data_IF_632715370143
#
_entry.id   IF_632715370143
#
_cell.length_a   1.000
_cell.length_b   1.000
_cell.length_c   1.000
_cell.angle_alpha   90.00
_cell.angle_beta   90.00
_cell.angle_gamma   90.00
#
_symmetry.space_group_name_H-M   'P 1'
#
loop_
_entity.id
_entity.type
_entity.pdbx_description
1 polymer ?
#
# COMPACT_ATOMS: atom_id res chain seq x y z
N UNK A 1 -13.14 20.74 -16.28
CA UNK A 1 -12.22 19.72 -15.54
C UNK A 1 -10.71 19.58 -15.68
N UNK A 2 -10.07 20.09 -14.69
CA UNK A 2 -8.55 20.00 -14.97
C UNK A 2 -8.14 18.63 -14.99
N UNK A 3 -7.38 18.51 -15.94
CA UNK A 3 -6.53 16.95 -16.29
C UNK A 3 -5.84 16.77 -15.24
N UNK A 4 -6.21 16.30 -13.70
CA UNK A 4 -5.48 15.46 -13.05
C UNK A 4 -5.12 14.13 -13.39
N UNK A 5 -3.85 13.86 -13.09
CA UNK A 5 -3.79 12.40 -13.00
C UNK A 5 -4.39 11.47 -12.44
N UNK A 6 -4.54 10.41 -12.74
CA UNK A 6 -5.29 9.30 -12.03
C UNK A 6 -4.59 9.44 -10.57
N UNK A 7 -4.90 9.54 -9.61
CA UNK A 7 -4.61 8.76 -7.78
C UNK A 7 -4.49 7.67 -8.01
N UNK A 8 -3.71 6.81 -8.08
CA UNK A 8 -3.76 4.98 -7.78
C UNK A 8 -3.34 5.22 -6.36
N UNK A 9 -4.53 4.37 -5.15
CA UNK A 9 -4.06 3.98 -4.29
C UNK A 9 -2.95 3.09 -4.56
N UNK A 10 -2.29 2.49 -3.60
CA UNK A 10 -1.46 1.03 -3.54
C UNK A 10 -0.90 0.59 -2.19
N UNK A 11 -1.41 -0.37 -1.83
CA UNK A 11 -1.49 -1.46 -0.89
C UNK A 11 -0.37 -1.75 -0.73
N UNK A 12 0.36 -1.64 0.37
CA UNK A 12 1.73 -2.35 0.63
C UNK A 12 1.67 -3.95 0.79
N UNK A 13 0.26 -4.57 1.01
CA UNK A 13 0.46 -6.17 1.12
C UNK A 13 0.76 -6.70 2.45
N UNK A 14 1.18 -7.69 2.48
CA UNK A 14 2.10 -8.53 3.80
C UNK A 14 3.83 -7.27 3.92
N UNK A 15 4.19 -6.91 4.41
CA UNK A 15 5.33 -6.49 4.45
C UNK A 15 6.23 -7.23 4.41
N UNK A 16 5.75 -8.30 5.53
CA UNK A 16 7.45 -9.39 5.00
C UNK A 16 6.89 -10.62 3.92
N UNK A 17 6.38 -10.46 3.02
CA UNK A 17 6.20 -10.70 1.25
C UNK A 17 6.99 -9.98 0.35
N UNK A 18 6.70 -9.98 -0.88
CA UNK A 18 7.42 -9.39 -2.16
C UNK A 18 6.86 -7.75 -2.44
N UNK A 19 5.74 -7.95 -1.66
CA UNK A 19 5.06 -6.39 -2.04
C UNK A 19 5.76 -5.08 -2.28
N UNK A 20 6.60 -4.91 -1.30
CA UNK A 20 8.13 -3.55 -1.03
C UNK A 20 8.74 -3.66 -2.68
N UNK A 21 9.44 -4.99 -2.83
CA UNK A 21 9.88 -5.41 -4.02
C UNK A 21 9.42 -4.50 -5.10
N UNK A 22 8.51 -5.37 -5.39
CA UNK A 22 7.89 -4.89 -6.23
C UNK A 22 7.26 -3.75 -6.55
N UNK A 23 6.82 -2.92 -5.58
CA UNK A 23 6.62 -1.46 -5.27
C UNK A 23 7.78 -0.76 -6.05
N UNK A 24 8.75 -0.59 -4.96
CA UNK A 24 10.18 -0.33 -5.24
C UNK A 24 11.04 -0.10 -6.61
N UNK A 25 10.34 -1.24 -7.59
CA UNK A 25 11.58 -1.62 -8.51
C UNK A 25 10.69 -1.05 -9.50
N UNK A 26 8.48 -1.31 -9.31
CA UNK A 26 8.21 -0.31 -10.39
C UNK A 26 8.68 0.89 -10.63
N UNK A 27 8.71 1.94 -9.19
CA UNK A 27 8.69 2.88 -9.35
C UNK A 27 10.39 3.75 -9.36
N UNK A 28 10.92 2.71 -9.88
CA UNK A 28 12.26 2.80 -10.52
C UNK A 28 12.23 3.32 -12.27
N UNK A 29 11.49 3.52 -12.61
CA UNK A 29 10.92 3.63 -13.82
C UNK A 29 9.78 5.25 -13.71
N UNK A 30 10.94 6.00 -14.27
CA UNK A 30 9.71 7.52 -13.79
C UNK A 30 8.90 7.95 -14.58
N UNK A 31 8.29 6.77 -16.22
CA UNK A 31 7.12 6.63 -16.72
C UNK A 31 6.21 6.39 -16.07
N UNK A 32 6.47 5.53 -14.48
CA UNK A 32 5.22 5.50 -13.94
C UNK A 32 4.57 6.63 -12.89
N UNK A 33 5.38 7.65 -12.85
CA UNK A 33 4.90 8.80 -12.16
C UNK A 33 4.22 10.06 -13.60
N UNK A 34 4.53 9.99 -14.71
CA UNK A 34 4.21 10.24 -15.67
C UNK A 34 2.84 10.16 -15.96
N UNK A 35 2.18 8.88 -15.93
CA UNK A 35 0.81 7.99 -15.91
C UNK A 35 -0.25 8.47 -15.05
N UNK A 36 0.38 7.88 -13.54
CA UNK A 36 -0.49 8.54 -12.58
C UNK A 36 0.90 9.16 -11.29
N UNK A 37 -0.73 9.42 -10.23
CA UNK A 37 -0.14 9.79 -8.98
C UNK A 37 -0.05 8.75 -8.08
N UNK A 38 1.01 8.02 -8.05
CA UNK A 38 0.72 7.00 -6.47
C UNK A 38 0.81 7.34 -5.30
N UNK A 39 -0.10 6.58 -4.72
CA UNK A 39 -0.42 6.66 -3.19
C UNK A 39 -0.06 5.30 -2.24
N UNK A 40 1.08 5.36 -2.33
CA UNK A 40 1.57 3.67 -1.22
C UNK A 40 0.60 4.21 0.41
N UNK A 41 -0.23 3.32 0.35
CA UNK A 41 -0.92 3.11 1.68
C UNK A 41 0.34 2.00 2.43
N UNK A 42 0.39 2.34 3.98
CA UNK A 42 1.69 1.09 4.59
C UNK A 42 2.79 2.03 5.58
N UNK A 43 4.04 0.79 5.97
CA UNK A 43 4.70 1.28 6.77
C UNK A 43 6.30 2.00 6.38
N UNK A 44 6.08 3.18 6.51
CA UNK A 44 7.39 3.92 5.99
C UNK A 44 8.75 3.13 6.60
N UNK A 45 8.59 2.27 7.53
CA UNK A 45 10.16 1.73 8.03
C UNK A 45 10.35 0.60 6.90
N UNK A 46 8.96 -0.66 6.61
CA UNK A 46 9.13 -1.40 5.90
C UNK A 46 9.92 -1.01 4.55
N UNK A 47 8.97 0.24 3.63
CA UNK A 47 9.84 0.74 2.89
C UNK A 47 11.40 0.84 2.59
N UNK A 48 11.52 1.87 4.06
CA UNK A 48 13.17 1.98 4.22
C UNK A 48 14.23 0.89 3.68
N UNK A 49 13.03 -0.62 4.81
CA UNK A 49 13.82 -1.33 5.40
C UNK A 49 14.65 -2.26 3.54
N UNK A 50 13.32 -2.51 2.84
CA UNK A 50 13.13 -2.92 1.68
C UNK A 50 14.33 -2.01 0.53
N UNK A 51 14.33 -0.74 0.31
CA UNK A 51 15.14 0.23 -0.27
C UNK A 51 16.49 -0.20 0.27
N UNK A 52 16.83 -0.13 1.28
CA UNK A 52 18.20 -0.27 1.87
C UNK A 52 18.34 -1.47 1.32
N UNK A 53 18.15 -2.53 1.33
CA UNK A 53 18.24 -4.27 1.14
C UNK A 53 18.02 -4.41 -0.23
N UNK A 54 18.01 -3.66 -1.11
CA UNK A 54 17.71 -3.68 -2.46
C UNK A 54 19.46 -3.14 -3.42
N UNK A 55 19.91 -3.92 -3.49
CA UNK A 55 21.24 -3.68 -3.89
C UNK A 55 20.88 -3.70 -5.32
N UNK A 56 19.99 -3.82 -5.92
CA UNK A 56 19.98 -4.16 -8.09
C UNK A 56 19.30 -2.13 -8.12
N UNK A 57 19.04 -1.69 -7.24
CA UNK A 57 18.18 -0.71 -7.41
C UNK A 57 19.75 0.76 -7.61
N UNK A 58 19.57 0.92 -8.37
CA UNK A 58 20.81 2.61 -8.66
C UNK A 58 20.23 3.73 -7.90
N UNK A 59 19.20 4.50 -8.25
CA UNK A 59 18.60 5.12 -7.63
C UNK A 59 17.02 4.88 -6.78
N UNK A 60 17.41 4.65 -5.84
CA UNK A 60 16.28 4.61 -4.88
C UNK A 60 14.73 5.48 -4.95
N UNK A 61 13.87 5.03 -4.84
CA UNK A 61 13.18 5.66 -4.63
C UNK A 61 12.75 6.25 -3.48
N UNK A 62 12.65 7.48 -2.83
CA UNK A 62 12.44 8.44 -2.21
C UNK A 62 10.78 8.70 -1.72
N UNK A 63 10.50 8.01 -1.10
CA UNK A 63 8.89 8.87 -1.36
C UNK A 63 8.60 10.12 -0.39
N UNK A 64 7.74 10.78 -1.13
CA UNK A 64 6.79 11.98 -0.29
C UNK A 64 6.05 11.64 0.81
N UNK A 65 6.19 11.53 2.09
CA UNK A 65 5.39 10.87 2.96
C UNK A 65 4.37 12.09 3.22
N UNK A 66 3.47 12.17 3.18
CA UNK A 66 2.04 12.46 3.21
C UNK A 66 1.32 12.18 4.80
N UNK A 67 0.28 13.11 4.98
CA UNK A 67 -0.26 12.92 6.23
C UNK A 67 -2.11 12.41 5.63
N UNK A 68 -2.52 13.01 3.87
CA UNK A 68 -3.52 12.52 3.73
C UNK A 68 -3.85 12.28 2.05
N UNK A 69 -3.72 11.93 1.27
CA UNK A 69 -4.06 11.67 0.12
C UNK A 69 -3.77 12.95 -0.81
N UNK A 70 -4.91 14.06 -0.58
CA UNK A 70 -5.34 14.92 -0.80
C UNK A 70 -3.69 15.95 -1.15
N UNK A 71 -2.78 15.42 -0.08
CA UNK A 71 -1.76 16.20 -0.16
C UNK A 71 -0.32 15.38 -1.33
N UNK A 72 -0.98 14.61 -1.60
CA UNK A 72 -0.21 14.21 -3.09
C UNK A 72 0.24 14.76 -4.10
N UNK A 73 1.72 14.89 -4.17
CA UNK A 73 2.22 15.57 -5.25
C UNK A 73 2.28 14.83 -6.54
N UNK A 74 2.01 15.48 -7.59
CA UNK A 74 2.03 14.52 -9.00
C UNK A 74 3.67 14.77 -9.37
N UNK A 75 4.22 13.65 -10.07
CA UNK A 75 5.82 13.29 -10.54
C UNK A 75 6.19 12.72 -9.70
N UNK A 76 5.78 12.71 -8.24
CA UNK A 76 6.47 11.85 -6.94
C UNK A 76 5.65 10.56 -6.30
N UNK A 77 6.42 9.44 -6.08
CA UNK A 77 5.89 8.68 -5.35
C UNK A 77 5.72 9.12 -4.12
N UNK A 78 4.21 8.93 -3.63
CA UNK A 78 3.44 9.57 -2.01
C UNK A 78 3.57 8.40 -1.53
N UNK A 79 3.12 8.52 -0.14
CA UNK A 79 3.56 7.18 1.03
C UNK A 79 2.73 8.27 2.33
N UNK A 80 1.29 7.57 2.95
CA UNK A 80 0.63 7.44 3.91
C UNK A 80 1.08 6.29 4.80
N UNK A 81 1.71 6.61 6.18
CA UNK A 81 2.09 5.79 6.89
C UNK A 81 1.15 5.19 8.02
N UNK A 82 0.53 4.16 6.91
CA UNK A 82 -0.72 3.68 8.35
C UNK A 82 -0.39 2.27 9.27
N UNK A 83 0.76 2.78 9.49
CA UNK A 83 1.14 1.00 10.36
C UNK A 83 2.07 1.73 11.56
N UNK A 84 1.85 0.62 12.63
CA UNK A 84 2.69 1.29 14.28
C UNK A 84 3.93 1.16 13.53
N UNK A 85 4.71 1.74 14.25
CA UNK A 85 6.40 2.04 14.03
C UNK A 85 6.79 1.11 14.53
N UNK A 86 6.50 0.32 15.46
CA UNK A 86 6.86 -0.52 16.21
C UNK A 86 6.61 -2.17 15.82
N UNK A 87 6.15 -2.45 14.65
CA UNK A 87 6.18 -3.47 13.84
C UNK A 87 7.32 -3.91 13.48
N UNK A 88 7.53 -5.60 13.70
CA UNK A 88 8.77 -5.71 13.82
C UNK A 88 8.79 -6.33 11.83
N UNK A 89 9.54 -5.90 11.32
CA UNK A 89 9.92 -6.68 9.90
C UNK A 89 10.56 -7.51 9.57
N UNK A 90 10.59 -8.64 8.83
CA UNK A 90 11.06 -10.13 9.10
C UNK A 90 10.23 -10.58 7.80
N UNK A 91 11.25 -10.31 6.80
CA UNK A 91 11.10 -11.03 5.38
C UNK A 91 11.00 -12.26 5.53
N UNK A 92 9.98 -13.05 4.56
CA UNK A 92 9.65 -14.66 4.01
C UNK A 92 8.72 -14.70 5.42
N UNK A 93 9.19 -14.55 6.45
CA UNK A 93 8.25 -14.81 7.48
C UNK A 93 6.65 -14.87 7.65
N UNK A 94 5.46 -15.73 7.85
CA UNK A 94 4.34 -15.18 8.28
C UNK A 94 4.34 -14.73 9.68
N UNK A 95 3.63 -13.95 9.58
CA UNK A 95 3.66 -12.91 11.23
C UNK A 95 2.31 -12.66 11.24
N UNK A 96 1.84 -12.34 12.46
CA UNK A 96 0.54 -11.63 12.82
C UNK A 96 0.62 -10.34 12.78
N UNK A 97 1.94 -9.86 12.77
CA UNK A 97 2.13 -8.09 12.35
C UNK A 97 1.89 -7.90 10.86
N UNK A 98 2.56 -8.99 10.18
CA UNK A 98 2.20 -8.37 9.12
C UNK A 98 1.32 -8.48 8.43
N UNK A 99 0.41 -9.55 9.11
CA UNK A 99 -1.11 -9.79 8.71
C UNK A 99 -2.19 -7.97 9.43
N UNK A 100 -1.46 -8.01 10.44
CA UNK A 100 -2.22 -6.30 10.65
C UNK A 100 -1.43 -5.19 9.94
N UNK A 101 -0.45 -5.40 9.72
CA UNK A 101 0.04 -4.31 8.53
C UNK A 101 -0.63 -4.26 7.59
N UNK A 102 -1.08 -5.50 6.68
CA UNK A 102 -1.49 -5.63 5.00
C UNK A 102 -2.93 -5.29 5.40
N UNK A 103 -3.45 -5.58 6.66
CA UNK A 103 -4.76 -4.85 6.74
C UNK A 103 -5.13 -3.58 6.97
N UNK A 104 -4.61 -3.18 7.83
CA UNK A 104 -4.21 -1.14 8.08
C UNK A 104 -4.22 -0.87 6.71
N UNK A 105 -3.35 -1.58 5.70
CA UNK A 105 -2.74 -0.83 4.39
C UNK A 105 -4.14 -0.74 3.49
N UNK A 106 -4.95 -1.29 3.55
CA UNK A 106 -6.15 -1.95 2.89
C UNK A 106 -7.32 -1.41 3.74
N UNK A 107 -7.44 -1.18 4.39
CA UNK A 107 -8.51 -0.33 5.27
C UNK A 107 -8.59 1.07 5.17
N UNK A 108 -7.04 1.59 5.20
CA UNK A 108 -6.96 2.90 4.84
C UNK A 108 -6.95 3.70 2.90
N UNK A 109 -6.72 2.19 2.01
CA UNK A 109 -7.11 2.73 0.78
C UNK A 109 -8.04 2.44 0.48
N UNK A 110 -8.91 1.75 0.81
CA UNK A 110 -10.75 1.58 1.07
C UNK A 110 -11.56 2.76 1.34
N UNK A 111 -10.94 3.34 2.37
CA UNK A 111 -11.24 4.75 3.19
C UNK A 111 -11.21 5.86 2.12
N UNK A 112 -10.05 5.82 1.81
CA UNK A 112 -9.80 7.27 0.96
C UNK A 112 -10.30 6.97 -0.32
N UNK A 113 -10.69 5.73 -1.22
CA UNK A 113 -11.47 5.34 -2.47
C UNK A 113 -12.74 5.63 -2.19
N UNK A 114 -13.12 5.17 -0.88
CA UNK A 114 -14.79 5.65 -0.69
C UNK A 114 -15.24 6.86 -0.84
N UNK A 115 -14.28 7.54 -0.33
CA UNK A 115 -14.43 9.30 -0.05
C UNK A 115 -14.06 10.01 -1.49
N UNK A 116 -13.42 8.99 -2.93
CA UNK A 116 -13.55 9.55 -4.12
C UNK A 116 -12.33 10.33 -4.31
N UNK A 117 -10.58 10.13 -2.98
CA UNK A 117 -9.97 10.82 -2.88
C UNK A 117 -8.66 10.58 -3.78
N UNK A 118 -8.89 9.28 -3.98
CA UNK A 118 -8.31 7.83 -4.75
C UNK A 118 -9.03 7.61 -6.29
N UNK A 119 -8.83 7.53 -7.18
CA UNK A 119 -9.51 7.41 -8.36
C UNK A 119 -9.35 5.46 -8.45
N UNK A 120 -8.62 4.90 -8.02
CA UNK A 120 -8.42 3.60 -8.17
C UNK A 120 -7.37 2.96 -7.16
N UNK A 121 -7.65 1.71 -6.65
CA UNK A 121 -6.86 0.93 -5.58
C UNK A 121 -6.10 -0.63 -6.57
N UNK A 122 -4.45 -0.38 -6.16
CA UNK A 122 -3.81 -1.78 -6.33
C UNK A 122 -3.74 -1.89 -5.24
N UNK A 123 -3.77 -3.71 -4.86
CA UNK A 123 -2.94 -4.29 -3.76
C UNK A 123 -1.75 -5.19 -4.30
N UNK A 124 -1.32 -4.99 -3.55
CA UNK A 124 0.11 -5.91 -3.16
C UNK A 124 -0.22 -7.05 -2.78
N UNK A 125 0.59 -8.35 -2.54
CA UNK A 125 -0.02 -9.86 -2.54
C UNK A 125 -0.07 -9.52 -0.77
N UNK A 126 -1.28 -9.84 -0.39
CA UNK A 126 -1.02 -10.54 1.42
C UNK A 126 -0.98 -11.90 1.23
N UNK A 127 -0.76 -12.71 2.90
CA UNK A 127 -1.02 -13.60 2.94
C UNK A 127 -2.25 -13.99 3.51
N UNK A 128 -3.15 -15.09 3.07
CA UNK A 128 -4.17 -15.55 3.65
C UNK A 128 -4.36 -15.95 4.88
N UNK A 129 -3.18 -16.38 5.47
CA UNK A 129 -2.92 -17.29 6.88
C UNK A 129 -2.77 -16.26 7.97
N UNK A 130 -2.10 -14.99 7.58
CA UNK A 130 -1.56 -14.46 8.96
C UNK A 130 -2.53 -13.04 8.89
N UNK A 131 -3.56 -13.28 8.25
CA UNK A 131 -4.37 -11.41 8.16
C UNK A 131 -5.59 -12.53 9.05
N UNK A 132 -6.07 -13.47 9.13
CA UNK A 132 -6.94 -14.10 10.07
C UNK A 132 -6.71 -13.75 11.83
N UNK A 133 -7.35 -12.61 12.60
CA UNK A 133 -6.90 -12.37 14.17
C UNK A 133 -8.78 -12.22 14.74
N UNK A 134 -8.51 -12.41 16.11
CA UNK A 134 -9.62 -12.70 16.69
C UNK A 134 -10.74 -11.38 16.25
N UNK A 135 -10.40 -10.44 15.69
CA UNK A 135 -11.55 -9.17 15.43
C UNK A 135 -11.52 -9.19 13.63
N UNK A 136 -10.92 -10.27 13.00
CA UNK A 136 -11.02 -10.00 11.69
C UNK A 136 -10.94 -11.62 10.85
N UNK A 137 -11.76 -12.13 10.54
CA UNK A 137 -12.14 -13.08 9.43
C UNK A 137 -12.50 -13.03 7.90
N UNK A 138 -11.33 -12.32 7.09
CA UNK A 138 -11.59 -12.42 5.72
C UNK A 138 -10.57 -13.29 4.88
N UNK A 139 -11.70 -14.00 3.81
CA UNK A 139 -10.66 -15.24 3.10
C UNK A 139 -9.63 -14.56 2.00
N UNK A 140 -10.03 -13.32 1.81
CA UNK A 140 -8.63 -12.43 0.65
C UNK A 140 -9.40 -11.10 0.58
N UNK A 141 -8.73 -10.42 -0.81
CA UNK A 141 -9.00 -9.09 -1.12
C UNK A 141 -10.48 -9.11 -1.50
N UNK A 142 -10.87 -10.00 -2.42
CA UNK A 142 -12.18 -10.22 -3.49
C UNK A 142 -13.50 -10.07 -2.26
N UNK A 143 -13.48 -10.74 -1.22
CA UNK A 143 -14.20 -10.72 -0.28
C UNK A 143 -14.68 -9.29 0.65
N UNK A 144 -13.16 -8.74 0.78
CA UNK A 144 -13.06 -7.94 1.72
C UNK A 144 -13.84 -6.68 0.79
N UNK A 145 -12.94 -6.61 -1.07
CA UNK A 145 -13.45 -5.57 -1.49
C UNK A 145 -15.37 -5.24 -1.85
N UNK A 146 -15.91 -6.58 -1.47
CA UNK A 146 -16.81 -6.91 -2.15
C UNK A 146 -17.52 -6.74 -0.79
N UNK A 147 -17.71 -6.73 0.39
CA UNK A 147 -18.32 -6.27 1.71
C UNK A 147 -18.31 -4.57 1.78
N UNK A 148 -17.04 -4.17 1.22
CA UNK A 148 -17.07 -2.58 1.36
C UNK A 148 -17.89 -2.01 0.19
N UNK A 149 -17.79 -2.15 -0.64
CA UNK A 149 -18.58 -1.66 -2.02
C UNK A 149 -19.98 -2.54 -3.27
N UNK A 150 -20.10 -3.42 -2.48
CA UNK A 150 -20.77 -4.40 -2.92
C UNK A 150 -22.25 -3.49 -2.32
N UNK A 151 -23.45 -4.35 -3.46
CA UNK A 151 -24.89 -3.86 -3.10
C UNK A 151 -25.48 -3.76 -1.67
N UNK A 152 -24.72 -4.47 -0.68
CA UNK A 152 -25.04 -4.69 0.24
C UNK A 152 -23.84 -4.30 1.29
N UNK A 153 -23.19 -3.51 0.84
CA UNK A 153 -21.68 -3.72 1.81
C UNK A 153 -22.31 -2.57 3.51
N UNK A 154 -22.06 -2.88 4.22
CA UNK A 154 -22.09 -1.70 6.00
C UNK A 154 -21.85 -0.51 5.49
#
# INVERSE_FOLDING_TARGET
MEERLIRVGITQGDMNGVGYEVILKTFTEEMMTDICTPVIYGSLKALQYYRDTLTDITEPVIPNVIARAEEAEEGRVNLINCVAADCPIAPGESTAEGGMASFASLEAAVADLKRGVIDTLVTAPINKHNIQHDGFHFPGHTEYLEACFGENGV
#
